data_IF_005941844984
#
_entry.id   IF_005941844984
#
_cell.length_a   1.000
_cell.length_b   1.000
_cell.length_c   1.000
_cell.angle_alpha   90.00
_cell.angle_beta   90.00
_cell.angle_gamma   90.00
#
_symmetry.space_group_name_H-M   'P 1'
#
loop_
_entity.id
_entity.type
_entity.pdbx_description
1 polymer ?
#
# COMPACT_ATOMS: atom_id res chain seq x y z
N UNK A 1 12.85 8.07 -24.86
CA UNK A 1 13.81 7.58 -24.05
C UNK A 1 12.55 7.44 -22.86
N UNK A 2 12.04 5.94 -22.73
CA UNK A 2 10.96 5.87 -21.72
C UNK A 2 11.92 5.80 -20.30
N UNK A 3 11.76 6.95 -19.55
CA UNK A 3 12.41 6.91 -17.83
C UNK A 3 12.14 5.70 -17.22
N UNK A 4 13.09 5.04 -16.23
CA UNK A 4 12.92 3.89 -16.00
C UNK A 4 12.26 3.73 -15.37
N UNK A 5 10.66 2.80 -14.52
CA UNK A 5 9.91 3.13 -13.37
C UNK A 5 10.38 2.57 -12.47
N UNK A 6 11.27 3.24 -11.63
CA UNK A 6 11.51 3.14 -10.08
C UNK A 6 10.63 2.62 -9.36
N UNK A 7 10.95 1.23 -8.93
CA UNK A 7 9.43 0.73 -7.95
C UNK A 7 9.94 1.88 -6.65
N UNK A 8 9.21 2.90 -6.42
CA UNK A 8 9.51 3.38 -5.02
C UNK A 8 8.51 3.29 -3.45
N UNK A 9 7.13 2.93 -4.26
CA UNK A 9 6.33 2.66 -2.97
C UNK A 9 5.91 0.96 -2.31
N UNK A 10 6.06 0.70 -1.07
CA UNK A 10 5.50 -0.42 -0.48
C UNK A 10 4.29 -0.42 -0.27
N UNK A 11 3.63 -1.38 0.39
CA UNK A 11 2.24 -1.45 0.96
C UNK A 11 2.87 -2.49 2.08
N UNK A 12 2.58 -2.02 3.31
CA UNK A 12 2.58 -2.64 4.62
C UNK A 12 1.57 -2.91 5.26
N UNK A 13 0.95 -4.10 5.72
CA UNK A 13 0.11 -4.10 6.94
C UNK A 13 0.55 -5.39 8.13
N UNK A 14 0.09 -5.33 9.25
CA UNK A 14 0.51 -6.11 10.54
C UNK A 14 -0.57 -7.82 10.31
N UNK A 15 -1.78 -7.31 9.14
CA UNK A 15 -2.65 -8.37 8.83
C UNK A 15 -3.02 -8.70 7.58
N UNK A 16 -2.83 -10.24 7.25
CA UNK A 16 -3.00 -10.53 5.65
C UNK A 16 -3.82 -9.84 4.98
N UNK A 17 -3.35 -9.13 4.02
CA UNK A 17 -4.11 -8.65 3.00
C UNK A 17 -5.23 -9.39 1.64
N UNK A 18 -6.55 -9.30 2.44
CA UNK A 18 -6.83 -10.63 1.60
C UNK A 18 -8.18 -9.91 1.20
N UNK A 19 -8.21 -8.31 1.15
CA UNK A 19 -9.27 -8.00 -0.27
C UNK A 19 -10.09 -8.35 -0.84
N UNK A 20 -11.13 -8.69 -1.15
CA UNK A 20 -11.80 -9.76 -2.23
C UNK A 20 -12.08 -9.37 -3.83
N UNK A 21 -11.31 -8.04 -3.59
CA UNK A 21 -11.02 -6.70 -5.11
C UNK A 21 -9.85 -7.92 -5.29
N UNK A 22 -8.71 -8.35 -4.98
CA UNK A 22 -6.64 -8.24 -5.31
C UNK A 22 -6.80 -9.65 -5.25
N UNK A 23 -5.90 -9.99 -6.24
CA UNK A 23 -4.87 -11.46 -5.62
C UNK A 23 -3.87 -10.98 -4.51
N UNK A 24 -3.92 -12.08 -3.64
CA UNK A 24 -2.97 -11.72 -2.35
C UNK A 24 -1.96 -11.47 -2.98
N UNK A 25 -1.56 -11.47 -3.95
CA UNK A 25 0.11 -11.35 -4.73
C UNK A 25 0.24 -9.68 -4.97
N UNK A 26 -0.98 -9.34 -5.06
CA UNK A 26 -0.79 -7.56 -5.05
C UNK A 26 -0.19 -6.99 -4.37
N UNK A 27 -0.57 -7.41 -2.62
CA UNK A 27 0.17 -6.88 -1.68
C UNK A 27 1.77 -7.02 -1.49
N UNK A 28 2.54 -7.88 -2.59
CA UNK A 28 3.87 -8.10 -1.85
C UNK A 28 4.65 -7.41 -3.17
N UNK A 29 4.01 -6.41 -3.93
CA UNK A 29 4.63 -5.61 -4.71
C UNK A 29 4.85 -4.36 -4.39
N UNK A 30 6.18 -3.33 -5.24
CA UNK A 30 6.30 -2.33 -5.26
C UNK A 30 6.04 -1.97 -6.34
N UNK A 31 5.56 -0.63 -6.27
CA UNK A 31 4.91 0.36 -6.73
C UNK A 31 5.79 1.49 -7.67
N UNK A 32 5.68 2.24 -8.61
CA UNK A 32 5.85 3.12 -9.26
C UNK A 32 5.04 4.72 -8.93
N UNK A 33 4.38 4.66 -9.02
CA UNK A 33 3.56 5.77 -8.64
C UNK A 33 2.53 5.46 -7.11
N UNK A 34 2.87 6.50 -6.46
CA UNK A 34 2.20 7.02 -4.67
C UNK A 34 0.46 6.40 -5.09
N UNK A 35 0.00 7.19 -5.89
CA UNK A 35 -1.28 7.14 -6.01
C UNK A 35 -1.97 6.13 -6.27
N UNK A 36 -1.56 5.17 -7.08
CA UNK A 36 -1.83 3.82 -6.73
C UNK A 36 -1.59 3.29 -6.37
N UNK A 37 -0.34 2.67 -5.46
CA UNK A 37 -0.14 2.13 -4.07
C UNK A 37 -1.10 2.39 -3.22
N UNK A 38 -1.98 3.72 -2.61
CA UNK A 38 -2.75 4.55 -2.27
C UNK A 38 -4.18 3.89 -2.44
N UNK A 39 -4.66 3.83 -3.62
CA UNK A 39 -5.77 3.30 -4.18
C UNK A 39 -5.55 1.31 -3.49
N UNK A 40 -4.77 0.94 -3.93
CA UNK A 40 -4.84 -0.41 -3.55
C UNK A 40 -4.24 -1.01 -1.94
N UNK A 41 -3.61 0.09 -1.65
CA UNK A 41 -3.94 -0.20 -0.03
C UNK A 41 -5.16 0.09 0.57
N UNK A 42 -5.87 0.82 -0.41
CA UNK A 42 -7.28 1.16 0.90
C UNK A 42 -8.10 0.36 -0.19
N UNK A 43 -8.21 0.00 -0.85
CA UNK A 43 -9.20 -1.27 -1.52
C UNK A 43 -8.68 -3.12 -0.80
N UNK A 44 -7.69 -2.94 -0.10
CA UNK A 44 -7.43 -4.32 0.54
C UNK A 44 -7.45 -4.33 2.10
N UNK A 45 -8.04 -2.95 2.57
CA UNK A 45 -8.25 -2.94 3.92
C UNK A 45 -10.19 -4.26 4.08
N UNK A 46 -10.20 -5.20 5.12
CA UNK A 46 -11.15 -5.67 4.72
C UNK A 46 -12.42 -5.34 5.94
N UNK A 47 -11.56 -4.96 7.03
CA UNK A 47 -11.80 -4.65 8.45
C UNK A 47 -11.22 -3.09 8.66
N UNK A 48 -11.62 -1.83 8.33
CA UNK A 48 -11.08 -0.64 9.00
C UNK A 48 -10.76 -0.81 10.63
N UNK A 49 -11.55 -1.28 10.97
CA UNK A 49 -11.46 -1.29 12.24
C UNK A 49 -10.56 -1.91 13.00
N UNK A 50 -10.12 -3.05 12.79
CA UNK A 50 -9.01 -3.69 13.03
C UNK A 50 -7.96 -3.75 12.31
N UNK A 51 -7.93 -3.26 11.09
CA UNK A 51 -6.48 -3.37 9.91
C UNK A 51 -5.97 -1.93 9.85
N UNK A 52 -4.68 -1.87 10.02
CA UNK A 52 -3.88 -0.62 9.72
C UNK A 52 -3.32 -1.11 8.61
N UNK A 53 -3.33 -0.13 7.16
CA UNK A 53 -2.28 -0.50 6.17
C UNK A 53 -1.80 0.66 5.96
N UNK A 54 -0.16 0.63 5.51
CA UNK A 54 0.24 1.88 5.21
C UNK A 54 1.08 1.85 3.93
N UNK A 55 1.26 3.04 3.12
CA UNK A 55 2.24 2.97 2.17
C UNK A 55 3.44 3.67 2.59
N UNK A 56 4.53 3.10 2.10
CA UNK A 56 5.93 3.75 2.56
C UNK A 56 6.41 4.04 1.62
N UNK A 57 7.25 5.07 1.44
CA UNK A 57 8.16 5.77 0.19
C UNK A 57 9.28 4.74 0.26
N UNK A 58 10.23 4.03 -0.28
CA UNK A 58 11.09 2.59 -0.03
C UNK A 58 12.10 3.75 -0.25
N UNK A 59 12.92 4.84 -0.49
CA UNK A 59 14.10 5.09 -0.34
C UNK A 59 14.17 5.86 1.03
N UNK A 60 13.19 6.59 1.55
CA UNK A 60 13.08 7.84 2.80
C UNK A 60 12.66 6.89 3.84
N UNK A 61 11.63 6.00 3.88
CA UNK A 61 11.01 5.14 4.79
C UNK A 61 10.02 6.23 4.81
N UNK A 62 9.71 7.09 4.50
CA UNK A 62 8.65 8.25 5.17
C UNK A 62 6.95 7.27 4.97
N UNK A 63 6.45 7.06 5.83
CA UNK A 63 4.68 6.85 5.40
C UNK A 63 4.10 7.82 4.92
N UNK A 64 3.87 7.85 3.82
CA UNK A 64 3.04 8.91 2.91
C UNK A 64 1.51 8.49 3.26
N UNK A 65 1.07 7.52 3.64
CA UNK A 65 -0.37 7.74 3.91
C UNK A 65 -0.25 6.57 5.08
N UNK A 66 -1.36 5.92 5.62
CA UNK A 66 -1.77 5.41 6.71
C UNK A 66 -3.26 5.22 6.74
N UNK A 67 -4.26 4.27 7.01
CA UNK A 67 -5.39 4.32 7.36
C UNK A 67 -5.39 4.04 8.96
N UNK A 68 -6.13 4.17 9.31
CA UNK A 68 -6.80 4.19 10.94
C UNK A 68 -7.89 5.23 11.45
N UNK A 69 -8.63 4.82 12.88
CA UNK A 69 -9.28 6.11 13.39
C UNK A 69 -8.11 7.07 12.98
N UNK A 70 -8.45 8.42 12.59
CA UNK A 70 -8.05 9.59 12.88
C UNK A 70 -8.02 9.85 14.56
N UNK A 71 -6.57 10.58 14.73
CA UNK A 71 -6.14 10.78 16.12
C UNK A 71 -7.43 11.72 16.89
#
# INVERSE_FOLDING_TARGET
MSTPRILTYRIESRHPLLGHLLPGSAFKRLFANRSLAVALAVKSVDDPTLQKVRVVHIASGEVVFETGPAP
#
